data_IF_358727036753
#
_entry.id   IF_358727036753
#
_cell.length_a   1.000
_cell.length_b   1.000
_cell.length_c   1.000
_cell.angle_alpha   90.00
_cell.angle_beta   90.00
_cell.angle_gamma   90.00
#
_symmetry.space_group_name_H-M   'P 1'
#
loop_
_entity.id
_entity.type
_entity.pdbx_description
1 polymer ?
#
# COMPACT_ATOMS: atom_id res chain seq x y z
N UNK A 1 39.84 -32.82 -10.66
CA UNK A 1 40.28 -31.50 -10.58
C UNK A 1 39.87 -30.61 -9.82
N UNK A 2 40.54 -29.86 -9.16
CA UNK A 2 40.40 -28.39 -7.79
C UNK A 2 39.30 -27.65 -7.97
N UNK A 3 38.59 -27.30 -7.56
CA UNK A 3 37.25 -26.34 -7.46
C UNK A 3 37.88 -25.04 -8.16
N UNK A 4 39.06 -24.59 -7.60
CA UNK A 4 39.55 -23.77 -8.14
C UNK A 4 40.50 -23.35 -9.40
N UNK A 5 41.03 -24.37 -9.91
CA UNK A 5 40.73 -24.68 -11.79
C UNK A 5 39.33 -24.27 -12.38
N UNK A 6 38.48 -24.86 -12.00
CA UNK A 6 36.89 -24.61 -12.64
C UNK A 6 36.65 -22.95 -12.23
N UNK A 7 36.86 -22.73 -11.02
CA UNK A 7 36.70 -21.26 -11.04
C UNK A 7 37.56 -20.08 -11.90
N UNK A 8 38.81 -20.71 -12.13
CA UNK A 8 39.57 -19.85 -13.38
C UNK A 8 39.68 -20.04 -14.71
N UNK A 9 38.69 -21.26 -15.09
CA UNK A 9 38.68 -21.36 -16.33
C UNK A 9 37.32 -20.93 -16.63
N UNK A 10 35.60 -20.82 -15.92
CA UNK A 10 34.26 -19.96 -15.97
C UNK A 10 34.91 -18.44 -16.34
N UNK A 11 35.93 -17.58 -14.87
CA UNK A 11 36.47 -16.37 -14.92
C UNK A 11 37.24 -16.38 -16.81
N UNK A 12 37.71 -17.12 -17.26
CA UNK A 12 38.72 -17.14 -17.87
C UNK A 12 38.35 -16.91 -19.73
N UNK A 13 37.01 -18.11 -19.27
CA UNK A 13 35.63 -18.05 -20.55
C UNK A 13 34.92 -16.71 -20.80
N UNK A 14 34.56 -16.14 -19.86
CA UNK A 14 33.90 -14.99 -19.46
C UNK A 14 34.75 -14.00 -20.59
N UNK A 15 35.98 -14.07 -20.69
CA UNK A 15 36.94 -12.89 -21.24
C UNK A 15 37.40 -13.40 -22.78
N UNK A 16 36.77 -14.56 -23.04
CA UNK A 16 37.29 -14.88 -24.35
C UNK A 16 38.85 -15.87 -24.34
N UNK A 17 39.33 -16.14 -22.93
CA UNK A 17 40.38 -16.95 -22.69
C UNK A 17 39.40 -18.18 -22.56
N UNK A 18 41.35 -19.11 -22.47
CA UNK A 18 41.18 -20.74 -22.63
C UNK A 18 42.18 -20.68 -21.67
N UNK A 19 41.89 -21.18 -20.19
CA UNK A 19 42.59 -21.41 -18.96
C UNK A 19 43.80 -23.31 -19.10
N UNK A 20 45.30 -23.04 -19.50
CA UNK A 20 45.96 -24.14 -19.60
C UNK A 20 45.73 -24.53 -18.23
N UNK A 21 46.37 -26.06 -17.86
CA UNK A 21 46.94 -26.50 -16.05
C UNK A 21 47.64 -27.51 -16.84
N UNK A 22 49.27 -27.49 -15.65
CA UNK A 22 49.95 -28.23 -15.90
C UNK A 22 49.20 -29.72 -15.09
N UNK A 23 49.43 -30.61 -15.83
CA UNK A 23 49.15 -32.28 -15.06
C UNK A 23 50.31 -32.30 -13.79
N UNK A 24 49.38 -32.91 -12.55
CA UNK A 24 49.93 -33.50 -11.39
C UNK A 24 50.90 -34.57 -11.58
N UNK A 25 52.32 -34.65 -11.32
CA UNK A 25 52.32 -36.54 -10.87
C UNK A 25 54.19 -35.78 -10.91
N UNK A 26 54.40 -36.51 -9.56
CA UNK A 26 56.02 -36.83 -9.06
C UNK A 26 57.08 -35.67 -9.16
N UNK A 27 57.87 -35.81 -8.28
CA UNK A 27 59.13 -34.99 -8.04
C UNK A 27 60.12 -34.17 -9.21
N UNK A 28 59.76 -33.38 -9.84
CA UNK A 28 60.54 -32.62 -10.49
C UNK A 28 60.54 -32.35 -12.03
N UNK A 29 58.84 -31.63 -12.40
CA UNK A 29 58.06 -31.18 -13.34
C UNK A 29 57.48 -29.49 -12.86
N UNK A 30 56.58 -28.98 -13.94
CA UNK A 30 56.06 -27.34 -13.53
C UNK A 30 54.58 -27.94 -12.56
N UNK A 31 53.98 -28.54 -11.30
CA UNK A 31 53.25 -28.18 -10.51
C UNK A 31 52.25 -26.89 -9.98
N UNK A 32 51.20 -27.54 -10.55
CA UNK A 32 50.10 -26.27 -10.08
C UNK A 32 50.43 -25.00 -10.71
N UNK A 33 50.93 -25.10 -12.31
CA UNK A 33 51.31 -23.66 -12.81
C UNK A 33 49.92 -24.24 -13.88
N UNK A 34 49.79 -22.65 -14.50
CA UNK A 34 48.72 -22.07 -14.96
C UNK A 34 48.94 -21.59 -16.53
N UNK A 35 48.37 -20.99 -17.26
CA UNK A 35 48.90 -20.05 -18.63
C UNK A 35 47.11 -19.80 -19.31
N UNK A 36 47.30 -18.58 -19.77
CA UNK A 36 45.90 -18.17 -20.45
C UNK A 36 46.38 -18.12 -21.58
N UNK A 37 45.66 -18.87 -22.60
CA UNK A 37 45.36 -17.96 -24.12
C UNK A 37 44.23 -17.54 -24.44
N UNK A 38 44.55 -16.82 -26.25
CA UNK A 38 43.28 -16.46 -26.11
C UNK A 38 42.36 -17.82 -27.52
N UNK A 39 41.35 -17.41 -27.78
CA UNK A 39 40.70 -18.23 -28.55
C UNK A 39 41.66 -19.26 -29.84
N UNK A 40 42.25 -18.66 -30.59
CA UNK A 40 43.67 -18.98 -31.46
C UNK A 40 44.21 -19.66 -31.04
N UNK A 41 44.56 -20.06 -29.68
CA UNK A 41 46.13 -20.73 -28.86
C UNK A 41 47.46 -19.82 -28.35
N UNK A 42 47.06 -18.34 -29.03
CA UNK A 42 48.35 -17.55 -28.63
C UNK A 42 48.63 -17.16 -27.12
N UNK A 43 49.46 -17.38 -26.55
CA UNK A 43 49.60 -16.70 -25.34
C UNK A 43 49.74 -15.28 -24.88
N UNK A 44 48.71 -15.42 -23.67
CA UNK A 44 48.36 -14.38 -23.06
C UNK A 44 48.57 -13.76 -21.70
N UNK A 45 48.75 -14.65 -20.88
CA UNK A 45 49.82 -14.89 -19.91
C UNK A 45 49.69 -15.94 -19.04
N UNK A 46 51.36 -16.11 -18.53
CA UNK A 46 51.63 -17.43 -17.60
C UNK A 46 52.11 -18.47 -18.52
N UNK A 47 52.32 -18.57 -19.77
CA UNK A 47 53.35 -19.40 -20.85
C UNK A 47 54.65 -18.59 -21.11
N UNK A 48 55.48 -19.50 -20.73
CA UNK A 48 56.84 -19.07 -21.23
C UNK A 48 57.28 -20.20 -22.10
N UNK A 49 58.57 -20.37 -22.87
CA UNK A 49 59.05 -21.02 -23.35
C UNK A 49 59.16 -22.66 -23.15
N UNK A 50 59.77 -22.78 -21.75
CA UNK A 50 59.97 -23.58 -21.05
C UNK A 50 58.43 -24.70 -20.81
N UNK A 51 57.39 -23.89 -20.62
CA UNK A 51 56.00 -24.27 -20.04
C UNK A 51 55.04 -22.88 -19.32
N UNK A 52 54.34 -23.78 -18.49
CA UNK A 52 53.35 -23.15 -17.85
C UNK A 52 53.72 -22.37 -16.53
N UNK A 53 53.77 -21.26 -16.24
CA UNK A 53 54.30 -20.37 -15.26
C UNK A 53 53.63 -19.53 -14.27
N UNK A 54 52.57 -19.05 -14.54
CA UNK A 54 51.78 -18.51 -13.36
C UNK A 54 51.01 -19.83 -12.79
N UNK A 55 50.61 -18.74 -11.38
CA UNK A 55 50.33 -19.29 -9.88
C UNK A 55 48.67 -19.15 -10.16
N UNK A 56 47.94 -19.48 -9.75
CA UNK A 56 46.53 -19.68 -9.63
C UNK A 56 46.09 -18.41 -9.65
N UNK A 57 47.01 -17.65 -8.21
CA UNK A 57 46.37 -16.38 -7.42
C UNK A 57 47.02 -15.17 -8.92
N UNK A 58 48.34 -15.56 -9.45
CA UNK A 58 48.26 -14.59 -10.52
C UNK A 58 47.56 -14.54 -11.88
N UNK A 59 47.31 -16.18 -12.27
CA UNK A 59 45.64 -15.61 -13.20
C UNK A 59 44.76 -15.50 -12.58
N UNK A 60 44.17 -15.64 -11.28
CA UNK A 60 43.00 -14.65 -11.16
C UNK A 60 43.29 -13.35 -10.77
N UNK A 61 44.37 -12.96 -10.43
CA UNK A 61 44.79 -11.38 -10.84
C UNK A 61 44.57 -10.42 -11.66
N UNK A 62 45.45 -11.24 -12.61
CA UNK A 62 45.34 -10.79 -13.86
C UNK A 62 44.00 -10.72 -14.99
N UNK A 63 43.01 -11.64 -14.24
CA UNK A 63 41.74 -11.90 -14.94
C UNK A 63 41.13 -11.21 -14.35
N UNK A 64 40.78 -10.48 -13.38
CA UNK A 64 40.05 -9.21 -12.40
C UNK A 64 40.78 -7.30 -12.96
N UNK A 65 41.93 -7.38 -13.42
CA UNK A 65 42.28 -6.18 -13.22
C UNK A 65 41.95 -6.50 -14.87
N UNK A 66 42.12 -7.04 -16.17
CA UNK A 66 41.31 -7.34 -17.46
C UNK A 66 40.41 -6.77 -17.41
N UNK A 67 39.06 -7.36 -16.75
CA UNK A 67 37.89 -6.68 -16.75
C UNK A 67 37.64 -5.48 -16.14
N UNK A 68 38.74 -4.73 -14.96
CA UNK A 68 38.38 -3.72 -14.53
C UNK A 68 38.80 -2.63 -16.10
N UNK A 69 39.61 -3.18 -16.61
CA UNK A 69 40.21 -2.21 -18.15
C UNK A 69 39.36 -2.53 -19.53
N UNK A 70 38.31 -3.63 -19.24
CA UNK A 70 37.25 -2.84 -20.56
C UNK A 70 35.94 -2.71 -19.93
N UNK A 71 36.28 -1.97 -18.76
CA UNK A 71 35.10 -1.34 -18.82
C UNK A 71 35.67 0.13 -18.36
N UNK A 72 36.65 0.69 -18.27
CA UNK A 72 37.55 1.95 -19.02
C UNK A 72 37.50 2.03 -20.08
N UNK A 73 37.28 1.04 -21.01
CA UNK A 73 37.47 1.27 -23.09
C UNK A 73 36.19 1.20 -23.16
N UNK A 74 34.95 0.97 -22.42
CA UNK A 74 33.42 1.10 -22.75
C UNK A 74 33.44 2.52 -22.64
N UNK A 75 34.10 3.12 -22.09
CA UNK A 75 33.44 4.94 -21.16
C UNK A 75 34.52 5.93 -22.19
N UNK A 76 35.49 5.71 -22.79
CA UNK A 76 35.99 6.56 -23.82
C UNK A 76 35.82 6.47 -24.79
N UNK A 77 34.61 7.56 -25.21
CA UNK A 77 33.71 7.76 -26.61
C UNK A 77 32.65 8.14 -27.07
N UNK A 78 32.24 8.15 -25.82
CA UNK A 78 30.81 8.69 -26.05
C UNK A 78 31.07 10.03 -25.57
N UNK A 79 30.56 10.87 -26.54
CA UNK A 79 30.45 12.02 -26.43
C UNK A 79 29.00 12.34 -25.97
N UNK A 80 29.04 13.01 -24.08
CA UNK A 80 27.82 12.87 -23.76
C UNK A 80 26.61 14.16 -24.13
N UNK A 81 25.79 13.35 -25.05
CA UNK A 81 24.58 13.93 -25.62
C UNK A 81 24.19 14.22 -24.66
N UNK A 82 23.93 15.40 -24.17
CA UNK A 82 22.94 16.17 -23.36
C UNK A 82 21.44 15.78 -23.33
N UNK A 83 21.29 14.64 -22.96
CA UNK A 83 19.56 14.18 -23.01
C UNK A 83 19.16 15.20 -22.31
N UNK A 84 17.98 15.19 -23.68
CA UNK A 84 16.84 16.27 -23.25
C UNK A 84 16.24 15.50 -22.18
N UNK A 85 15.70 16.12 -20.91
CA UNK A 85 15.06 15.44 -20.15
C UNK A 85 14.07 14.78 -20.08
N UNK A 86 14.21 13.47 -19.78
CA UNK A 86 13.17 13.09 -20.30
C UNK A 86 11.46 13.27 -19.88
N UNK A 87 10.83 14.00 -20.48
CA UNK A 87 9.47 14.53 -20.11
C UNK A 87 9.00 14.15 -18.56
N UNK A 88 8.72 14.91 -18.03
CA UNK A 88 7.97 14.20 -15.80
C UNK A 88 6.88 13.61 -16.61
N UNK A 89 7.00 12.25 -15.55
CA UNK A 89 5.96 10.94 -15.79
C UNK A 89 4.53 12.09 -15.33
N UNK A 90 3.47 11.61 -16.12
CA UNK A 90 2.81 12.76 -15.86
C UNK A 90 2.03 12.76 -14.55
N UNK A 91 1.81 13.53 -13.79
CA UNK A 91 1.07 13.78 -12.24
C UNK A 91 0.14 12.85 -12.09
N UNK A 92 0.25 11.68 -11.11
CA UNK A 92 -0.83 10.82 -10.20
C UNK A 92 -1.76 11.70 -10.99
N UNK A 93 -3.39 10.66 -11.30
CA UNK A 93 -4.87 11.19 -11.65
C UNK A 93 -4.66 12.04 -10.36
N UNK A 94 -5.74 13.53 -10.41
CA UNK A 94 -6.34 14.12 -8.92
C UNK A 94 -7.12 12.63 -8.27
N UNK A 95 -7.07 12.55 -7.27
CA UNK A 95 -8.15 11.32 -6.32
C UNK A 95 -9.32 11.42 -6.55
N UNK A 96 -9.89 10.52 -7.29
CA UNK A 96 -11.32 10.75 -7.33
C UNK A 96 -12.15 10.90 -6.12
N UNK A 97 -11.76 10.90 -4.92
CA UNK A 97 -12.49 11.55 -3.98
C UNK A 97 -11.59 12.65 -3.31
N UNK A 98 -12.45 14.00 -3.31
CA UNK A 98 -11.94 14.71 -2.05
C UNK A 98 -13.39 14.55 -0.97
N UNK A 99 -12.44 14.03 0.44
CA UNK A 99 -13.16 13.93 1.66
C UNK A 99 -13.85 15.33 1.91
N UNK A 100 -14.93 15.66 2.28
CA UNK A 100 -15.40 16.69 3.26
C UNK A 100 -15.96 16.05 4.35
N UNK A 101 -15.32 17.02 5.35
CA UNK A 101 -15.39 17.00 6.69
C UNK A 101 -16.60 17.94 7.06
N UNK A 102 -17.65 16.90 8.07
CA UNK A 102 -18.52 17.51 8.11
C UNK A 102 -18.40 17.09 9.66
N UNK A 103 -19.18 18.14 10.30
CA UNK A 103 -19.47 17.64 12.29
C UNK A 103 -20.67 17.84 12.25
N UNK A 104 -21.19 16.48 12.94
CA UNK A 104 -22.69 16.66 13.16
C UNK A 104 -22.87 17.47 14.55
N UNK A 105 -22.30 18.04 14.94
CA UNK A 105 -22.31 18.79 16.42
C UNK A 105 -22.65 20.83 16.07
N UNK A 106 -22.30 20.77 14.28
CA UNK A 106 -21.81 21.96 13.79
C UNK A 106 -22.73 22.48 13.32
N UNK A 107 -23.18 23.90 13.64
CA UNK A 107 -24.58 24.48 12.86
C UNK A 107 -25.56 23.77 13.12
N UNK A 108 -26.12 23.18 14.08
CA UNK A 108 -27.44 22.57 14.53
C UNK A 108 -28.71 23.64 14.04
N UNK A 109 -29.56 22.94 13.58
CA UNK A 109 -30.86 23.79 13.24
C UNK A 109 -31.26 24.17 15.17
N UNK A 110 -32.21 25.69 14.61
CA UNK A 110 -32.26 25.65 16.40
C UNK A 110 -33.74 25.15 16.61
N UNK A 111 -34.14 23.71 16.56
CA UNK A 111 -35.15 23.05 16.75
C UNK A 111 -36.24 23.86 17.90
N UNK A 112 -36.53 24.98 18.00
CA UNK A 112 -37.25 25.95 18.85
C UNK A 112 -38.56 25.32 18.61
N UNK A 113 -38.94 25.34 17.48
CA UNK A 113 -40.41 25.63 17.33
C UNK A 113 -40.89 24.24 16.57
N UNK A 114 -40.41 23.18 15.97
CA UNK A 114 -40.51 22.21 15.38
C UNK A 114 -38.82 21.47 15.42
N UNK A 115 -38.98 20.23 15.61
CA UNK A 115 -37.57 19.29 14.74
C UNK A 115 -36.98 19.70 13.72
N UNK A 116 -35.96 19.81 13.74
CA UNK A 116 -35.17 20.13 12.39
C UNK A 116 -34.53 18.95 12.36
N UNK A 117 -34.72 18.55 10.61
CA UNK A 117 -33.88 17.46 9.70
C UNK A 117 -33.03 18.30 8.68
N UNK A 118 -31.93 17.14 8.70
CA UNK A 118 -30.84 17.23 7.64
C UNK A 118 -30.12 16.07 7.36
N UNK A 119 -31.03 15.91 5.45
CA UNK A 119 -30.18 14.88 4.97
C UNK A 119 -28.48 14.92 5.07
N UNK A 120 -27.78 13.99 5.30
CA UNK A 120 -26.59 14.28 5.16
C UNK A 120 -25.88 13.10 4.03
N UNK A 121 -26.64 12.30 3.53
CA UNK A 121 -26.13 11.16 2.57
C UNK A 121 -27.97 10.86 1.85
N UNK A 122 -27.97 11.04 0.65
CA UNK A 122 -29.19 10.85 -0.01
C UNK A 122 -28.86 9.86 -1.27
N UNK A 123 -29.08 8.41 -1.10
CA UNK A 123 -28.86 7.31 -2.09
C UNK A 123 -30.02 6.60 -2.11
N UNK A 124 -30.40 5.54 -3.37
CA UNK A 124 -30.54 4.56 -3.51
C UNK A 124 -30.97 3.53 -2.56
N UNK A 125 -32.21 3.08 -1.97
CA UNK A 125 -32.09 2.33 -0.36
C UNK A 125 -31.33 3.20 0.51
N UNK A 126 -31.26 3.80 0.43
CA UNK A 126 -30.23 4.47 1.83
C UNK A 126 -30.14 5.97 2.43
N UNK A 127 -30.88 6.49 3.16
CA UNK A 127 -30.78 7.73 3.48
C UNK A 127 -30.11 7.92 5.32
N UNK A 128 -28.95 8.80 5.23
CA UNK A 128 -28.59 9.09 6.51
C UNK A 128 -29.21 10.69 6.96
N UNK A 129 -29.53 10.62 8.18
CA UNK A 129 -30.16 12.10 8.61
C UNK A 129 -29.64 12.34 10.09
N UNK A 130 -29.53 13.47 9.61
CA UNK A 130 -29.14 14.11 11.13
C UNK A 130 -30.73 14.92 11.74
N UNK A 131 -31.29 14.89 12.96
CA UNK A 131 -32.53 15.15 13.52
C UNK A 131 -31.85 15.94 14.73
N UNK A 132 -32.38 17.29 15.30
CA UNK A 132 -32.29 17.94 16.07
C UNK A 132 -33.52 18.40 16.55
N UNK A 133 -34.52 17.21 18.39
CA UNK A 133 -35.47 17.79 18.88
C UNK A 133 -34.49 18.42 20.14
N UNK A 134 -35.56 19.41 20.80
CA UNK A 134 -35.92 20.23 21.93
C UNK A 134 -36.60 20.71 23.08
N UNK A 135 -37.40 19.18 22.93
CA UNK A 135 -38.39 18.95 23.50
C UNK A 135 -39.92 18.15 22.94
N UNK A 136 -39.56 18.49 21.81
CA UNK A 136 -40.83 17.80 21.00
C UNK A 136 -41.03 16.04 21.27
N UNK A 137 -42.25 15.75 21.33
CA UNK A 137 -42.46 14.41 21.25
C UNK A 137 -43.67 14.01 20.30
N UNK A 138 -43.97 12.69 20.12
CA UNK A 138 -44.97 12.55 19.09
C UNK A 138 -46.36 11.94 19.72
N UNK A 139 -47.29 12.85 19.45
CA UNK A 139 -48.58 12.53 19.71
C UNK A 139 -49.03 11.12 19.67
N UNK A 140 -50.03 10.80 21.28
CA UNK A 140 -50.03 9.73 21.65
C UNK A 140 -50.79 9.18 20.59
N UNK A 141 -51.72 9.83 19.63
CA UNK A 141 -52.83 9.03 18.93
C UNK A 141 -52.46 9.06 17.77
N UNK A 142 -50.89 9.43 17.37
CA UNK A 142 -50.95 9.73 16.27
C UNK A 142 -49.12 9.01 16.11
N UNK A 143 -48.98 7.61 16.06
CA UNK A 143 -47.34 7.04 16.11
C UNK A 143 -46.85 7.42 14.50
N UNK A 144 -45.49 7.24 14.57
CA UNK A 144 -44.70 7.12 13.25
C UNK A 144 -44.89 6.02 12.58
N UNK A 145 -45.40 5.91 11.40
CA UNK A 145 -45.02 4.59 10.81
C UNK A 145 -44.58 5.01 9.32
N UNK A 146 -43.47 3.93 8.59
CA UNK A 146 -42.64 4.36 8.06
C UNK A 146 -42.71 3.07 7.28
N UNK A 147 -42.28 2.63 5.72
CA UNK A 147 -42.23 1.56 5.22
C UNK A 147 -41.02 0.97 5.30
N UNK A 148 -39.99 1.69 5.25
CA UNK A 148 -38.46 1.33 5.62
C UNK A 148 -37.83 1.34 7.17
N UNK A 149 -37.01 0.08 7.50
CA UNK A 149 -36.30 0.12 8.41
C UNK A 149 -35.60 2.05 8.92
N UNK A 150 -35.82 1.35 10.50
CA UNK A 150 -35.07 2.87 10.36
C UNK A 150 -33.92 2.38 11.90
N UNK A 151 -32.42 2.49 12.25
CA UNK A 151 -31.69 2.63 12.82
C UNK A 151 -31.55 3.92 13.47
N UNK A 152 -31.47 3.60 14.50
CA UNK A 152 -31.39 5.60 15.42
C UNK A 152 -30.35 5.40 16.60
N UNK A 153 -29.29 6.64 16.92
CA UNK A 153 -28.56 6.88 17.50
C UNK A 153 -28.53 8.40 18.51
N UNK A 154 -28.98 8.25 19.78
CA UNK A 154 -28.82 9.39 20.35
C UNK A 154 -27.25 9.75 20.16
N UNK A 155 -26.94 11.47 19.77
CA UNK A 155 -25.60 11.16 20.40
C UNK A 155 -25.29 12.50 20.86
N UNK A 156 -26.19 13.40 21.28
CA UNK A 156 -26.42 14.42 22.64
C UNK A 156 -27.71 14.74 22.99
N UNK A 157 -27.79 14.90 24.46
CA UNK A 157 -29.09 14.78 24.60
C UNK A 157 -29.66 13.35 25.25
N UNK A 158 -30.85 13.04 25.83
CA UNK A 158 -31.55 11.89 25.75
C UNK A 158 -32.99 11.87 25.39
N UNK A 159 -33.41 10.82 24.95
CA UNK A 159 -34.95 10.39 24.20
C UNK A 159 -35.69 9.43 25.19
N UNK A 160 -36.91 9.39 25.36
CA UNK A 160 -37.67 8.34 25.63
C UNK A 160 -37.87 8.03 24.34
N UNK A 161 -38.38 6.60 23.98
CA UNK A 161 -38.94 5.65 22.87
C UNK A 161 -39.73 4.83 23.25
N UNK A 162 -40.94 4.88 22.62
CA UNK A 162 -41.66 3.32 22.57
C UNK A 162 -42.08 3.02 21.24
N UNK A 163 -41.77 1.63 21.03
CA UNK A 163 -42.24 1.01 20.08
C UNK A 163 -42.80 -0.15 20.29
N UNK A 164 -44.17 0.52 19.56
CA UNK A 164 -45.36 -1.04 19.28
C UNK A 164 -44.60 -2.41 19.66
N UNK A 165 -45.78 -3.38 20.70
CA UNK A 165 -45.43 -4.29 21.22
C UNK A 165 -44.15 -4.07 22.25
N UNK A 166 -43.62 -3.55 22.58
CA UNK A 166 -42.35 -3.17 23.19
C UNK A 166 -42.59 -2.39 24.82
N UNK A 167 -41.55 -2.46 25.69
CA UNK A 167 -41.75 -1.74 26.56
C UNK A 167 -40.85 -0.29 26.21
N UNK A 168 -41.47 0.74 27.03
CA UNK A 168 -40.80 2.11 26.63
C UNK A 168 -39.40 2.12 27.37
N UNK A 169 -38.15 2.55 26.55
CA UNK A 169 -37.06 3.04 26.74
C UNK A 169 -36.64 4.24 26.94
N UNK A 170 -35.59 4.67 27.57
CA UNK A 170 -34.61 5.68 27.76
C UNK A 170 -33.58 5.44 27.25
N UNK A 171 -33.16 6.37 26.06
CA UNK A 171 -31.77 6.58 25.39
C UNK A 171 -31.16 7.53 25.62
N UNK A 172 -29.96 7.26 26.34
CA UNK A 172 -28.42 8.73 26.63
C UNK A 172 -28.00 8.14 25.45
N UNK A 173 -27.19 9.61 25.27
CA UNK A 173 -25.86 9.62 24.20
C UNK A 173 -25.05 8.07 24.34
N UNK A 174 -24.72 7.55 23.02
CA UNK A 174 -24.37 6.63 22.40
C UNK A 174 -25.78 5.30 22.78
N UNK A 175 -26.74 5.51 22.98
CA UNK A 175 -27.29 4.10 22.97
C UNK A 175 -28.40 4.59 21.67
N UNK A 176 -28.59 3.05 21.65
CA UNK A 176 -29.36 3.06 19.56
C UNK A 176 -30.55 1.82 19.67
N UNK A 177 -31.46 2.10 18.38
CA UNK A 177 -32.23 1.11 18.38
C UNK A 177 -32.71 1.12 16.97
N UNK A 178 -32.99 -0.67 16.62
CA UNK A 178 -33.78 -0.51 15.43
C UNK A 178 -35.30 -0.54 15.66
N UNK A 179 -35.81 0.19 14.44
CA UNK A 179 -37.11 0.16 14.28
C UNK A 179 -37.52 -0.77 13.44
N UNK A 180 -38.04 -1.66 12.68
CA UNK A 180 -38.50 -2.06 11.57
C UNK A 180 -39.93 -1.59 10.71
N UNK A 181 -39.77 -1.85 9.71
CA UNK A 181 -40.61 -1.33 8.51
C UNK A 181 -41.97 -1.44 8.80
N UNK A 182 -42.64 -0.04 8.88
CA UNK A 182 -44.23 -0.50 9.40
C UNK A 182 -44.86 -0.96 10.58
N UNK A 183 -43.44 -0.31 11.70
CA UNK A 183 -43.51 -1.09 12.82
C UNK A 183 -44.13 0.53 13.30
N UNK A 184 -45.72 0.76 14.13
CA UNK A 184 -45.59 1.76 14.58
C UNK A 184 -44.89 2.66 15.93
N UNK A 185 -44.19 3.75 16.30
CA UNK A 185 -43.23 3.80 17.16
C UNK A 185 -43.77 5.45 17.53
N UNK A 186 -43.58 5.59 18.72
CA UNK A 186 -43.38 7.19 19.17
C UNK A 186 -41.93 7.92 20.25
N UNK A 187 -41.51 9.11 19.86
CA UNK A 187 -40.84 9.31 20.60
C UNK A 187 -41.55 9.98 21.82
N UNK A 188 -41.45 9.58 23.10
CA UNK A 188 -42.22 9.70 24.10
C UNK A 188 -41.98 11.21 24.65
N UNK A 189 -40.47 11.53 24.90
CA UNK A 189 -39.64 12.58 25.25
C UNK A 189 -38.56 12.59 24.77
N UNK A 190 -38.21 14.03 24.46
CA UNK A 190 -36.45 14.52 23.97
C UNK A 190 -35.95 15.36 25.25
N UNK A 191 -34.75 16.04 25.94
CA UNK A 191 -34.09 17.01 26.15
C UNK A 191 -34.15 18.02 25.14
N UNK A 192 -34.46 18.71 25.85
CA UNK A 192 -34.54 20.55 25.65
C UNK A 192 -33.37 21.59 25.48
N UNK A 193 -32.16 20.68 26.66
CA UNK A 193 -31.43 21.71 27.15
C UNK A 193 -30.62 20.94 27.62
N UNK A 194 -28.95 20.13 27.03
CA UNK A 194 -28.55 20.48 25.65
C UNK A 194 -29.79 19.77 24.82
N UNK A 195 -30.27 20.12 23.15
CA UNK A 195 -30.93 19.80 22.94
C UNK A 195 -30.80 18.28 22.36
N UNK A 196 -31.62 17.27 22.30
CA UNK A 196 -31.56 15.68 21.35
C UNK A 196 -30.52 15.98 20.12
N UNK A 197 -29.74 15.63 20.01
CA UNK A 197 -29.21 15.41 18.85
C UNK A 197 -29.30 13.92 18.39
N UNK A 198 -29.55 13.68 16.93
CA UNK A 198 -29.98 11.95 16.59
C UNK A 198 -28.66 11.73 15.53
N UNK A 199 -28.73 10.77 15.07
CA UNK A 199 -28.20 10.38 13.59
C UNK A 199 -28.77 8.96 13.33
N UNK A 200 -29.76 8.95 12.21
CA UNK A 200 -30.82 8.34 11.25
C UNK A 200 -30.10 7.34 10.37
N UNK A 201 -30.32 6.44 10.45
CA UNK A 201 -30.24 5.39 8.76
C UNK A 201 -31.14 5.36 8.88
N UNK A 202 -31.74 5.13 7.31
CA UNK A 202 -33.15 4.71 7.14
C UNK A 202 -32.71 3.67 5.88
N UNK A 203 -33.26 2.31 5.80
CA UNK A 203 -33.29 1.10 5.07
C UNK A 203 -34.45 0.88 4.72
N UNK A 204 -33.95 1.01 3.07
CA UNK A 204 -35.65 0.35 2.20
C UNK A 204 -35.40 -0.80 1.16
#
# INVERSE_FOLDING_TARGET
>A
MSEESDRLREMAAHQGLKLRTSRRRKPGGDFGRYGLSDAAGKAVFGIGEDGLEATPAAIERFLRDRTRSTWQRSTKGLKRVKATPAPDPPPPPPPRFRPTIGNLYAKLPSARRAEGFTALIERPGCRIERIVSAGQVTPADTPKVQPHDEWVVVLAGDAGMRIADSDEVTLRAGDHLLIAADQPHWVTRTSADPPTVWLAVHLA
#
